data_IF_983812534764
#
_entry.id   IF_983812534764
#
_cell.length_a   1.000
_cell.length_b   1.000
_cell.length_c   1.000
_cell.angle_alpha   90.00
_cell.angle_beta   90.00
_cell.angle_gamma   90.00
#
_symmetry.space_group_name_H-M   'P 1'
#
loop_
_entity.id
_entity.type
_entity.pdbx_description
1 polymer ?
#
# COMPACT_ATOMS: atom_id res chain seq x y z
N UNK A 1 12.16 -3.75 3.97
CA UNK A 1 10.65 -3.38 3.54
C UNK A 1 9.41 -4.06 3.75
N UNK A 2 8.54 -3.52 3.75
CA UNK A 2 7.32 -4.38 3.95
C UNK A 2 6.01 -3.64 4.05
N UNK A 3 4.46 -3.96 3.39
CA UNK A 3 3.51 -3.70 3.24
C UNK A 3 2.78 -4.09 3.95
N UNK A 4 1.79 -3.52 4.64
CA UNK A 4 0.63 -3.67 5.16
C UNK A 4 -0.85 -3.43 4.50
N UNK A 5 -1.11 -4.32 4.76
CA UNK A 5 -2.53 -4.50 3.27
C UNK A 5 -3.85 -5.24 4.05
N UNK A 6 -5.00 -5.02 4.07
CA UNK A 6 -5.89 -5.50 4.62
C UNK A 6 -5.64 -6.21 6.03
N UNK A 7 -5.23 -5.75 7.09
CA UNK A 7 -4.40 -6.11 8.64
C UNK A 7 -2.96 -7.71 8.21
N UNK A 8 -2.62 -7.61 6.47
CA UNK A 8 -1.70 -8.35 6.23
C UNK A 8 -0.28 -8.13 6.25
N UNK A 9 0.62 -8.41 6.77
CA UNK A 9 1.62 -8.11 6.73
C UNK A 9 2.71 -8.99 5.64
N UNK A 10 3.36 -8.13 4.73
CA UNK A 10 3.90 -8.81 3.58
C UNK A 10 5.25 -8.18 3.18
N UNK A 11 6.21 -9.27 3.65
CA UNK A 11 7.89 -8.56 2.89
C UNK A 11 7.55 -8.59 1.10
N UNK A 12 8.63 -6.88 1.25
CA UNK A 12 8.76 -6.66 -0.05
C UNK A 12 9.85 -7.24 -0.17
N UNK A 13 9.97 -7.36 -1.89
CA UNK A 13 11.51 -7.81 -2.29
C UNK A 13 12.21 -6.67 -2.96
N UNK A 14 13.25 -6.64 -3.52
CA UNK A 14 13.76 -6.22 -4.14
C UNK A 14 13.90 -6.13 -5.64
N UNK A 15 13.48 -5.16 -6.56
CA UNK A 15 13.61 -5.17 -7.87
C UNK A 15 14.30 -3.95 -8.29
N UNK A 16 14.82 -4.32 -9.98
CA UNK A 16 15.82 -3.50 -11.04
C UNK A 16 15.18 -2.33 -10.33
N UNK A 17 16.30 -1.23 -10.38
CA UNK A 17 16.26 0.44 -10.41
C UNK A 17 15.84 0.99 -8.91
N UNK A 18 16.54 0.27 -8.22
CA UNK A 18 16.31 0.33 -6.87
C UNK A 18 14.82 0.83 -6.08
N UNK A 19 13.78 -0.33 -6.74
CA UNK A 19 12.31 -0.46 -6.38
C UNK A 19 12.05 -1.75 -5.51
N UNK A 20 11.05 -1.76 -4.99
CA UNK A 20 10.44 -2.38 -3.68
C UNK A 20 9.08 -3.41 -4.59
N UNK A 21 9.03 -4.24 -4.62
CA UNK A 21 7.40 -5.17 -5.01
C UNK A 21 7.61 -6.43 -3.76
N UNK A 22 5.66 -6.52 -3.83
CA UNK A 22 5.26 -7.13 -3.25
C UNK A 22 3.81 -7.55 -4.02
N UNK A 23 3.32 -8.80 -4.05
CA UNK A 23 1.93 -9.32 -4.04
C UNK A 23 0.98 -9.42 -2.90
N UNK A 24 0.01 -8.99 -2.46
CA UNK A 24 -0.56 -9.39 -1.81
C UNK A 24 -2.50 -9.49 -2.51
N UNK A 25 -2.44 -11.38 -1.77
CA UNK A 25 -3.63 -11.53 -2.19
C UNK A 25 -4.62 -11.13 -1.50
N UNK A 26 -5.58 -10.93 -1.92
CA UNK A 26 -7.53 -9.98 -1.96
C UNK A 26 -7.19 -8.64 -1.86
N UNK A 27 -6.12 -8.54 -1.84
CA UNK A 27 -5.95 -6.66 -1.62
C UNK A 27 -7.19 -6.18 -2.99
N UNK A 28 -8.07 -6.44 -2.78
CA UNK A 28 -8.68 -5.13 -4.04
C UNK A 28 -9.16 -4.11 -3.19
N UNK A 29 -10.08 -3.40 -4.48
CA UNK A 29 -10.32 -2.01 -4.41
C UNK A 29 -10.98 -1.82 -2.71
N UNK A 30 -10.66 -0.77 -1.97
CA UNK A 30 -11.04 -0.10 -0.77
C UNK A 30 -10.32 -0.93 0.16
N UNK A 31 -9.83 -1.99 -0.19
CA UNK A 31 -8.42 -1.94 0.87
C UNK A 31 -6.99 -1.11 1.44
N UNK A 32 -6.95 -0.78 2.77
CA UNK A 32 -6.47 0.04 3.58
C UNK A 32 -5.06 -0.25 2.96
N UNK A 33 -4.29 0.01 3.24
CA UNK A 33 -2.40 -0.02 2.84
C UNK A 33 -1.93 0.74 3.17
N UNK A 34 0.15 0.49 3.35
CA UNK A 34 1.02 1.01 3.93
C UNK A 34 2.13 0.63 3.56
N UNK A 35 3.42 1.55 4.04
CA UNK A 35 4.30 0.90 3.67
C UNK A 35 5.37 0.82 5.20
N UNK A 36 5.76 0.13 5.21
CA UNK A 36 7.19 -0.06 6.82
C UNK A 36 8.12 -0.18 5.83
N UNK A 37 9.23 0.98 6.12
CA UNK A 37 10.95 0.91 5.97
C UNK A 37 11.39 0.15 7.26
N UNK A 38 12.65 -0.37 6.54
CA UNK A 38 13.11 -1.38 7.78
C UNK A 38 12.54 -1.62 9.18
N UNK A 39 11.36 -2.12 8.93
CA UNK A 39 11.01 -2.38 10.13
C UNK A 39 9.96 -1.33 11.28
N UNK A 40 9.91 -0.18 11.15
CA UNK A 40 9.03 1.14 11.75
C UNK A 40 8.06 1.46 11.49
N UNK A 41 7.47 2.31 11.65
CA UNK A 41 5.86 2.65 11.54
C UNK A 41 5.45 2.66 10.13
N UNK A 42 4.54 2.10 9.91
CA UNK A 42 3.79 2.53 8.82
C UNK A 42 3.26 3.86 8.34
N UNK A 43 3.78 4.22 6.99
CA UNK A 43 3.90 5.55 6.86
C UNK A 43 2.25 5.33 4.94
N UNK A 44 1.53 6.34 5.18
CA UNK A 44 1.31 6.35 3.72
C UNK A 44 1.78 6.02 2.61
N UNK A 45 1.39 5.52 1.44
CA UNK A 45 1.61 5.98 -0.29
C UNK A 45 1.69 7.22 -0.38
N UNK A 46 2.93 7.59 -0.90
CA UNK A 46 3.08 8.80 -1.39
C UNK A 46 2.71 9.53 -2.84
N UNK A 47 2.39 8.09 -3.47
CA UNK A 47 1.18 8.04 -4.69
C UNK A 47 0.37 7.33 -4.48
N UNK A 48 -0.37 7.76 -3.44
CA UNK A 48 -1.51 7.01 -2.91
C UNK A 48 -2.93 7.89 -3.83
N UNK A 49 -3.80 7.52 -4.53
CA UNK A 49 -4.74 8.00 -5.40
C UNK A 49 -5.68 8.61 -4.24
N UNK A 50 -5.79 7.46 -3.29
CA UNK A 50 -6.84 8.11 -2.31
C UNK A 50 -6.21 8.00 -0.53
N UNK A 51 -6.48 9.06 -0.04
CA UNK A 51 -6.24 8.86 1.75
C UNK A 51 -7.03 9.49 2.53
N UNK A 52 -8.09 7.89 2.57
CA UNK A 52 -9.45 8.47 3.67
C UNK A 52 -9.06 8.99 5.00
N UNK A 53 -8.41 8.51 5.47
CA UNK A 53 -8.29 9.10 7.04
C UNK A 53 -6.67 9.89 7.13
N UNK A 54 -7.04 11.05 6.32
CA UNK A 54 -5.91 12.16 6.46
C UNK A 54 -4.56 11.79 5.62
N UNK A 55 -3.88 12.83 5.55
CA UNK A 55 -2.57 12.39 4.90
C UNK A 55 -1.44 12.08 5.76
N UNK A 56 -1.81 11.51 7.52
CA UNK A 56 -0.85 10.60 7.85
C UNK A 56 -1.30 9.47 7.97
N UNK A 57 -2.89 8.81 7.49
CA UNK A 57 -3.38 8.00 7.83
C UNK A 57 -3.26 6.68 6.63
N UNK A 58 -3.75 5.71 6.41
CA UNK A 58 -3.88 5.09 5.69
C UNK A 58 -4.11 5.34 4.26
N UNK A 59 -3.54 4.85 3.13
CA UNK A 59 -3.59 4.82 2.14
C UNK A 59 -5.00 3.73 1.53
N UNK A 60 -6.04 4.23 0.89
CA UNK A 60 -6.39 2.68 -0.06
C UNK A 60 -6.54 2.45 -1.47
N UNK A 61 -6.63 1.45 -1.82
CA UNK A 61 -7.00 0.91 -2.87
C UNK A 61 -8.13 1.32 -3.89
N UNK A 62 -7.96 2.21 -4.89
CA UNK A 62 -9.42 2.69 -5.65
C UNK A 62 -9.26 1.80 -6.96
N UNK A 63 -10.45 1.37 -7.56
CA UNK A 63 -10.40 0.90 -8.63
C UNK A 63 -10.89 2.07 -9.49
N UNK A 64 -10.10 2.14 -11.04
CA UNK A 64 -10.16 2.85 -11.95
C UNK A 64 -11.28 2.81 -12.93
N UNK A 65 -11.61 1.46 -13.22
CA UNK A 65 -12.45 1.41 -14.05
C UNK A 65 -14.19 1.71 -14.00
N UNK A 66 -14.84 1.97 -12.55
CA UNK A 66 -16.13 1.57 -12.24
C UNK A 66 -16.78 3.73 -12.91
N UNK A 67 -16.19 3.80 -13.92
CA UNK A 67 -16.44 5.45 -14.47
C UNK A 67 -17.06 4.74 -15.90
N UNK A 68 -18.11 5.24 -15.99
CA UNK A 68 -18.68 5.34 -17.67
C UNK A 68 -18.21 6.30 -18.45
#
# INVERSE_FOLDING_TARGET
MAVEAGGVIVPMAPAPSNWWSAKVDGAGPGTDYGFSLDGGRVLPDPRSPWQPHGVHGRSRRVAHDPFP
#
